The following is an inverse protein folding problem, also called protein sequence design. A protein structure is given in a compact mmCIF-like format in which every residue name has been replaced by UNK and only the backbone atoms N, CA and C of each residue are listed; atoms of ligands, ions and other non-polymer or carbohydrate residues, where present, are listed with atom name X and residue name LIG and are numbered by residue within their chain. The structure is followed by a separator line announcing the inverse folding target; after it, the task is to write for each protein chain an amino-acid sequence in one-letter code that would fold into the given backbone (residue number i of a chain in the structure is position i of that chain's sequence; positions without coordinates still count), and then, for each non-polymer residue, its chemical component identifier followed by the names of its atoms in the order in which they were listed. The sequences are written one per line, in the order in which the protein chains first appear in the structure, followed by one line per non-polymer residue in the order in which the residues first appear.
data_IF_203379309523
#
_entry.id   IF_203379309523
#
_cell.length_a   1.000
_cell.length_b   1.000
_cell.length_c   1.000
_cell.angle_alpha   90.00
_cell.angle_beta   90.00
_cell.angle_gamma   90.00
#
_symmetry.space_group_name_H-M   'P 1'
#
loop_
_entity.id
_entity.type
_entity.pdbx_description
1 polymer ?
#
# COMPACT_ATOMS: atom_id res chain seq x y z
N UNK A 1 -15.81 -19.14 -4.58
CA UNK A 1 -16.30 -18.22 -5.48
C UNK A 1 -16.43 -17.03 -6.54
N UNK A 2 -17.09 -16.89 -7.70
CA UNK A 2 -16.86 -16.13 -8.46
C UNK A 2 -16.35 -14.52 -8.08
N UNK A 3 -15.49 -14.44 -8.73
CA UNK A 3 -14.67 -12.79 -8.95
C UNK A 3 -15.77 -12.17 -9.40
N UNK A 4 -15.62 -11.01 -8.80
CA UNK A 4 -17.05 -10.07 -9.94
C UNK A 4 -17.18 -9.77 -11.23
N UNK A 5 -15.51 -9.40 -11.29
CA UNK A 5 -15.18 -8.99 -13.43
C UNK A 5 -14.93 -10.34 -13.51
N UNK A 6 -14.05 -11.36 -13.27
CA UNK A 6 -13.59 -11.99 -14.39
C UNK A 6 -14.74 -13.50 -14.30
N UNK A 7 -15.36 -13.48 -13.48
CA UNK A 7 -16.75 -14.63 -13.22
C UNK A 7 -15.29 -16.11 -12.94
N UNK A 8 -14.16 -16.25 -13.00
CA UNK A 8 -13.16 -17.45 -12.28
C UNK A 8 -13.73 -17.66 -11.10
N UNK A 9 -13.77 -18.94 -10.66
CA UNK A 9 -13.79 -19.44 -9.57
C UNK A 9 -12.66 -19.05 -8.29
N UNK A 10 -12.87 -18.85 -7.34
CA UNK A 10 -11.65 -18.94 -6.54
C UNK A 10 -12.28 -19.33 -4.99
N UNK A 11 -11.62 -19.96 -4.68
CA UNK A 11 -11.23 -20.52 -2.82
C UNK A 11 -10.90 -19.02 -2.24
N UNK A 12 -11.27 -18.93 -0.56
CA UNK A 12 -10.39 -18.13 -0.27
C UNK A 12 -10.15 -18.63 1.25
N UNK A 13 -8.72 -17.82 1.93
CA UNK A 13 -7.84 -17.41 0.71
C UNK A 13 -7.44 -17.65 -0.28
N UNK A 14 -7.17 -16.50 -1.21
CA UNK A 14 -6.72 -17.67 -2.83
C UNK A 14 -5.78 -17.95 -2.52
N UNK A 15 -4.87 -19.28 -3.08
CA UNK A 15 -3.79 -19.53 -3.26
C UNK A 15 -3.11 -18.91 -4.15
N UNK A 16 -1.56 -18.82 -4.00
CA UNK A 16 -0.83 -18.21 -4.75
C UNK A 16 -0.67 -19.48 -6.63
N UNK A 17 -0.60 -18.62 -7.17
CA UNK A 17 -0.14 -19.40 -8.45
C UNK A 17 -2.05 -19.76 -9.00
N UNK A 18 -2.73 -19.37 -8.45
CA UNK A 18 -4.44 -19.63 -8.91
C UNK A 18 -4.85 -19.05 -9.96
N UNK A 19 -4.50 -18.00 -10.59
CA UNK A 19 -4.98 -17.69 -12.06
C UNK A 19 -5.47 -15.97 -10.99
N UNK A 20 -5.37 -15.44 -10.16
CA UNK A 20 -6.16 -14.29 -9.65
C UNK A 20 -5.46 -13.42 -10.54
N UNK A 21 -6.07 -12.22 -10.53
CA UNK A 21 -5.79 -10.73 -11.61
C UNK A 21 -4.92 -10.05 -10.60
N UNK A 22 -3.37 -10.26 -11.52
CA UNK A 22 -2.33 -9.46 -10.59
C UNK A 22 -1.78 -9.81 -9.41
N UNK A 23 -2.18 -10.95 -9.29
CA UNK A 23 -1.24 -12.29 -8.59
C UNK A 23 0.38 -12.27 -8.93
N UNK A 24 0.95 -11.42 -8.50
CA UNK A 24 2.65 -11.94 -9.00
C UNK A 24 3.42 -12.81 -8.51
N UNK A 25 2.94 -14.12 -7.62
CA UNK A 25 3.57 -15.05 -6.92
C UNK A 25 2.70 -16.22 -7.55
N UNK A 26 3.00 -17.35 -7.59
CA UNK A 26 3.40 -18.92 -8.11
C UNK A 26 3.02 -19.79 -7.01
N UNK A 27 2.84 -21.29 -7.42
CA UNK A 27 2.82 -22.27 -6.26
C UNK A 27 3.75 -22.75 -5.78
N UNK A 28 4.88 -22.11 -6.41
CA UNK A 28 6.45 -22.48 -6.00
C UNK A 28 7.35 -21.14 -5.82
N UNK A 29 6.32 -20.15 -5.31
CA UNK A 29 6.57 -18.83 -4.63
C UNK A 29 7.70 -19.11 -3.19
N UNK A 30 8.69 -18.41 -2.84
CA UNK A 30 9.03 -19.45 -1.64
C UNK A 30 8.97 -18.39 -0.26
N UNK A 31 7.52 -19.17 0.73
CA UNK A 31 7.03 -18.43 2.03
C UNK A 31 8.09 -18.38 2.93
N UNK A 32 8.08 -17.00 3.59
CA UNK A 32 8.62 -16.17 4.63
C UNK A 32 7.74 -16.39 6.13
N UNK A 33 8.50 -17.17 7.00
CA UNK A 33 7.34 -17.47 8.51
C UNK A 33 7.81 -16.79 9.02
N UNK A 34 9.30 -16.14 9.19
CA UNK A 34 9.60 -15.85 10.75
C UNK A 34 10.31 -13.98 10.04
N UNK A 35 10.65 -13.62 11.15
CA UNK A 35 11.30 -12.33 10.73
C UNK A 35 12.51 -12.54 10.02
N UNK A 36 13.12 -13.66 10.27
CA UNK A 36 14.38 -13.95 9.91
C UNK A 36 14.71 -14.13 8.50
N UNK A 37 13.67 -15.18 8.16
CA UNK A 37 13.51 -15.49 6.83
C UNK A 37 13.11 -14.18 5.79
N UNK A 38 12.34 -13.48 6.36
CA UNK A 38 11.96 -11.98 5.81
C UNK A 38 13.10 -11.39 5.52
N UNK A 39 13.99 -10.42 6.36
CA UNK A 39 15.01 -10.07 6.26
C UNK A 39 16.04 -10.71 5.33
N UNK A 40 16.24 -12.34 5.38
CA UNK A 40 17.06 -13.32 4.21
C UNK A 40 16.53 -12.52 3.23
N UNK A 41 15.21 -12.76 2.94
CA UNK A 41 14.45 -12.84 1.41
C UNK A 41 14.27 -11.54 0.67
N UNK A 42 13.84 -10.14 1.78
CA UNK A 42 14.11 -9.00 1.25
C UNK A 42 15.22 -8.53 0.78
N UNK A 43 16.42 -8.51 1.50
CA UNK A 43 17.77 -8.54 1.30
C UNK A 43 18.51 -8.82 -0.69
N UNK A 44 17.75 -10.08 -0.55
CA UNK A 44 17.92 -10.51 -1.78
C UNK A 44 17.26 -10.49 -2.94
N UNK A 45 16.33 -9.89 -2.70
CA UNK A 45 15.46 -9.34 -3.86
C UNK A 45 15.95 -8.46 -4.90
N UNK A 46 16.15 -8.47 -6.24
CA UNK A 46 17.50 -7.67 -6.72
C UNK A 46 15.99 -7.18 -8.21
N UNK A 47 14.91 -7.48 -8.08
CA UNK A 47 13.67 -7.29 -9.34
C UNK A 47 12.30 -6.99 -8.26
N UNK A 48 10.93 -6.13 -8.58
CA UNK A 48 10.22 -5.49 -7.77
C UNK A 48 9.14 -7.29 -7.89
N UNK A 49 9.14 -7.32 -9.22
CA UNK A 49 8.51 -9.09 -9.49
C UNK A 49 8.90 -9.96 -8.51
N UNK A 50 9.74 -10.24 -8.12
CA UNK A 50 10.18 -11.14 -7.44
C UNK A 50 10.15 -10.73 -5.76
N UNK A 51 10.50 -9.15 -5.51
CA UNK A 51 10.09 -8.80 -4.18
C UNK A 51 8.44 -8.45 -3.95
N UNK A 52 7.21 -8.21 -5.32
CA UNK A 52 6.20 -8.45 -4.86
C UNK A 52 5.64 -9.91 -4.92
N UNK A 53 6.04 -10.64 -5.37
CA UNK A 53 5.80 -12.06 -5.41
C UNK A 53 6.17 -12.51 -4.21
N UNK A 54 7.55 -12.60 -3.30
CA UNK A 54 7.67 -13.06 -2.11
C UNK A 54 6.83 -12.04 -0.66
N UNK A 55 6.38 -11.11 -1.12
CA UNK A 55 5.50 -10.22 0.23
C UNK A 55 4.57 -10.79 -0.29
N UNK A 56 4.00 -11.26 -1.39
CA UNK A 56 2.50 -11.60 -1.42
C UNK A 56 2.03 -12.94 -0.54
N UNK A 57 3.27 -13.73 -0.50
CA UNK A 57 2.94 -15.13 0.05
C UNK A 57 3.26 -15.20 1.70
N UNK A 58 4.23 -13.89 2.05
CA UNK A 58 4.51 -14.28 3.62
C UNK A 58 3.22 -14.59 4.65
N UNK A 59 4.07 -15.08 5.53
CA UNK A 59 3.50 -15.33 6.61
C UNK A 59 4.32 -15.18 8.17
N UNK A 60 4.97 -13.98 8.10
CA UNK A 60 5.84 -14.12 9.29
C UNK A 60 5.24 -13.17 10.36
N UNK A 61 4.02 -12.75 10.51
CA UNK A 61 2.86 -12.01 11.61
C UNK A 61 1.69 -13.16 11.87
N UNK A 62 2.03 -13.87 12.95
CA UNK A 62 1.02 -15.02 13.43
C UNK A 62 -0.85 -14.34 13.67
N UNK A 63 -0.48 -13.16 14.24
CA UNK A 63 -1.53 -12.69 14.28
C UNK A 63 -2.32 -12.00 13.32
N UNK A 64 -1.27 -11.48 12.15
CA UNK A 64 -2.06 -10.58 10.87
C UNK A 64 -2.67 -11.64 10.06
N UNK A 65 -1.97 -12.82 9.68
CA UNK A 65 -2.37 -14.33 9.14
C UNK A 65 -3.20 -14.93 9.40
N UNK A 66 -2.99 -14.95 10.66
CA UNK A 66 -4.46 -15.71 11.47
C UNK A 66 -5.91 -14.28 11.10
N UNK A 67 -5.80 -13.25 11.72
CA UNK A 67 -7.21 -12.06 11.20
C UNK A 67 -7.47 -11.98 9.76
N UNK A 68 -6.07 -11.56 9.00
CA UNK A 68 -6.73 -11.97 7.34
C UNK A 68 -7.37 -12.69 6.75
N UNK A 69 -6.90 -14.06 7.05
CA UNK A 69 -7.53 -15.54 6.96
C UNK A 69 -8.84 -15.67 7.25
N UNK A 70 -9.00 -15.15 8.93
CA UNK A 70 -10.51 -15.34 9.37
C UNK A 70 -11.45 -14.39 8.29
N UNK A 71 -10.80 -13.32 8.37
CA UNK A 71 -11.89 -12.48 7.48
C UNK A 71 -11.96 -13.29 6.19
N UNK A 72 -11.07 -13.94 5.35
CA UNK A 72 -11.42 -13.96 3.51
C UNK A 72 -11.97 -15.63 4.21
N UNK A 73 -12.10 -16.14 5.09
CA UNK A 73 -13.01 -17.67 5.00
C UNK A 73 -14.28 -17.65 6.41
N UNK A 74 -14.41 -16.71 7.00
CA UNK A 74 -15.43 -16.52 8.32
C UNK A 74 -16.35 -15.69 7.48
N UNK A 75 -17.73 -16.32 7.45
CA UNK A 75 -19.33 -15.93 7.19
C UNK A 75 -19.04 -14.74 7.91
N UNK A 76 -18.72 -14.55 9.83
CA UNK A 76 -19.60 -14.05 10.15
C UNK A 76 -18.28 -12.48 10.39
N UNK A 77 -17.10 -12.51 9.88
CA UNK A 77 -16.40 -11.68 10.19
C UNK A 77 -16.66 -10.55 8.19
N UNK A 78 -17.12 -11.72 7.96
CA UNK A 78 -17.14 -10.84 6.42
C UNK A 78 -18.67 -9.78 6.40
N UNK A 79 -18.51 -8.72 5.52
CA UNK A 79 -19.48 -7.85 5.34
C UNK A 79 -20.90 -8.88 4.43
N UNK A 80 -21.88 -8.48 4.53
CA UNK A 80 -23.02 -8.69 4.27
C UNK A 80 -22.84 -8.60 2.72
N UNK A 81 -22.29 -7.72 2.29
CA UNK A 81 -22.22 -7.01 0.86
C UNK A 81 -21.05 -7.94 0.07
N UNK A 82 -20.19 -8.17 0.78
CA UNK A 82 -19.22 -8.87 -0.20
C UNK A 82 -19.23 -11.17 0.27
N UNK A 83 -20.64 -11.03 0.91
CA UNK A 83 -20.64 -12.65 1.24
C UNK A 83 -20.59 -13.67 0.28
N UNK A 84 -20.69 -13.23 -1.31
CA UNK A 84 -20.66 -13.89 -1.68
C UNK A 84 -19.39 -13.78 -2.54
N UNK A 85 -18.47 -12.60 -2.71
CA UNK A 85 -17.32 -12.38 -3.44
C UNK A 85 -15.87 -13.44 -2.77
N UNK A 86 -14.71 -13.77 -3.15
CA UNK A 86 -13.64 -14.63 -3.30
C UNK A 86 -12.75 -13.33 -2.74
N UNK A 87 -12.13 -13.61 -1.68
CA UNK A 87 -11.03 -13.03 -1.03
C UNK A 87 -9.83 -13.26 -1.16
N UNK A 88 -8.86 -12.05 -1.58
CA UNK A 88 -7.48 -12.15 -1.45
C UNK A 88 -7.31 -13.02 -0.43
N UNK A 89 -7.27 -12.52 0.74
CA UNK A 89 -6.85 -12.95 2.21
C UNK A 89 -5.20 -12.97 2.01
N UNK A 90 -4.65 -12.60 1.31
CA UNK A 90 -2.80 -12.60 1.13
C UNK A 90 -2.78 -10.91 1.44
N UNK A 91 -0.71 -11.11 2.41
CA UNK A 91 -0.68 -9.85 1.93
C UNK A 91 -0.37 -9.13 0.83
N UNK A 92 -0.39 -7.82 0.50
CA UNK A 92 -0.57 -6.76 -0.39
C UNK A 92 0.62 -6.10 -1.11
N UNK A 93 1.05 -6.13 -1.91
CA UNK A 93 2.12 -5.42 -2.87
C UNK A 93 1.82 -4.53 -3.10
N UNK A 94 2.98 -3.37 -3.35
CA UNK A 94 2.95 -1.77 -3.88
C UNK A 94 2.22 -1.81 -5.47
N UNK A 95 1.74 -0.91 -5.78
CA UNK A 95 0.62 -0.94 -6.71
C UNK A 95 1.67 0.31 -7.26
N UNK A 96 2.12 0.67 -8.95
CA UNK A 96 2.25 1.66 -9.75
C UNK A 96 3.45 1.31 -10.01
N UNK A 97 4.18 2.44 -11.10
CA UNK A 97 5.73 2.34 -11.89
C UNK A 97 6.79 1.67 -10.30
N UNK A 98 7.87 1.50 -11.83
CA UNK A 98 8.89 0.81 -11.03
C UNK A 98 9.81 2.16 -10.72
N UNK A 99 9.95 3.35 -11.16
CA UNK A 99 10.96 4.35 -11.14
C UNK A 99 9.75 5.46 -11.08
N UNK A 100 9.08 5.30 -9.83
CA UNK A 100 8.55 6.40 -10.00
C UNK A 100 9.20 7.75 -8.84
N UNK A 101 8.61 8.97 -9.60
CA UNK A 101 8.76 10.05 -9.12
C UNK A 101 8.12 10.24 -7.81
N UNK A 102 6.93 9.72 -7.42
CA UNK A 102 5.95 10.31 -6.43
C UNK A 102 5.78 8.87 -5.55
N UNK A 103 6.17 9.06 -4.03
CA UNK A 103 5.53 7.61 -3.08
C UNK A 103 5.35 7.66 -2.26
N UNK A 104 3.92 7.24 -2.48
CA UNK A 104 2.73 7.17 -0.99
C UNK A 104 2.38 6.22 -0.52
N UNK A 105 2.86 6.33 0.71
CA UNK A 105 3.20 5.61 1.70
C UNK A 105 1.92 5.60 2.49
N UNK A 106 0.94 4.20 2.90
CA UNK A 106 -0.09 4.56 3.89
C UNK A 106 0.52 3.55 4.92
N UNK A 107 -0.62 3.07 5.80
CA UNK A 107 -0.22 2.28 7.40
C UNK A 107 -0.18 1.03 6.71
N UNK A 108 -1.55 0.41 6.20
CA UNK A 108 -2.21 -1.19 5.87
C UNK A 108 -3.12 -1.65 5.26
N UNK A 109 -3.26 -2.47 4.77
CA UNK A 109 -4.45 -2.76 3.60
C UNK A 109 -5.57 -2.79 4.67
N UNK A 110 -6.93 -2.79 4.27
CA UNK A 110 -8.25 -2.92 5.22
C UNK A 110 -8.31 -4.20 4.60
N UNK A 111 -9.07 -4.78 6.22
CA UNK A 111 -9.92 -5.76 5.85
C UNK A 111 -11.12 -6.38 5.22
N UNK A 112 -11.72 -5.35 4.76
CA UNK A 112 -12.64 -5.39 3.66
C UNK A 112 -12.49 -4.91 1.94
N UNK A 113 -11.33 -4.19 2.03
CA UNK A 113 -10.38 -3.35 1.12
C UNK A 113 -9.50 -3.99 0.26
N UNK A 114 -8.52 -3.73 0.58
CA UNK A 114 -7.19 -4.61 0.04
C UNK A 114 -7.16 -6.63 0.29
N UNK A 115 -7.61 -6.21 0.79
CA UNK A 115 -7.35 -7.70 2.00
C UNK A 115 -8.22 -8.66 1.01
N UNK A 116 -10.03 -7.93 0.13
CA UNK A 116 -10.55 -8.94 -0.54
C UNK A 116 -10.25 -8.90 -1.78
N UNK A 117 -9.47 -7.28 -2.43
CA UNK A 117 -9.27 -7.65 -3.30
C UNK A 117 -7.85 -7.66 -4.32
N UNK A 118 -7.03 -8.13 -3.21
CA UNK A 118 -5.38 -8.23 -3.49
C UNK A 118 -4.39 -7.00 -4.09
N UNK A 119 -5.44 -5.88 -4.04
CA UNK A 119 -4.59 -4.38 -4.91
C UNK A 119 -4.87 -3.48 -3.59
N UNK A 120 -3.53 -2.53 -3.64
CA UNK A 120 -3.28 -1.93 -2.21
C UNK A 120 -4.47 -0.55 -2.62
N UNK A 121 -5.11 -0.02 -1.63
CA UNK A 121 -6.17 1.33 -1.78
C UNK A 121 -7.39 0.94 -2.60
N UNK A 122 -7.56 -0.94 -2.50
CA UNK A 122 -8.88 -0.66 -3.75
C UNK A 122 -9.77 -1.65 -2.89
N UNK A 123 -10.78 -1.38 -3.48
CA UNK A 123 -12.57 -2.01 -3.08
C UNK A 123 -13.08 -1.23 -1.51
N UNK A 124 -12.86 -0.43 -1.18
CA UNK A 124 -12.93 0.47 0.22
C UNK A 124 -13.31 1.99 -0.14
N UNK A 125 -13.67 2.74 0.73
CA UNK A 125 -13.97 4.07 0.70
C UNK A 125 -12.85 4.99 0.59
N UNK A 126 -11.63 4.64 1.29
CA UNK A 126 -10.24 5.49 1.58
C UNK A 126 -9.95 5.20 0.03
N UNK A 127 -9.80 4.02 -0.44
CA UNK A 127 -9.11 3.60 -1.60
C UNK A 127 -9.88 4.63 -2.97
N UNK A 128 -11.42 4.70 -2.89
CA UNK A 128 -12.16 5.87 -3.76
C UNK A 128 -11.85 7.02 -3.70
N UNK A 129 -11.62 7.45 -2.74
CA UNK A 129 -11.17 8.71 -2.23
C UNK A 129 -9.69 9.09 -2.92
N UNK A 130 -9.07 8.42 -2.57
CA UNK A 130 -7.71 8.42 -2.84
C UNK A 130 -7.08 8.42 -4.75
N UNK A 131 -8.09 7.66 -5.05
CA UNK A 131 -8.16 6.96 -6.72
C UNK A 131 -8.75 8.20 -7.54
N UNK A 132 -9.82 9.08 -7.03
CA UNK A 132 -10.50 9.66 -7.41
C UNK A 132 -9.77 11.51 -7.38
N UNK A 133 -8.90 10.95 -6.47
CA UNK A 133 -8.07 12.74 -6.45
C UNK A 133 -7.08 12.17 -7.44
N UNK A 134 -6.44 11.40 -7.09
CA UNK A 134 -4.94 10.77 -7.88
C UNK A 134 -5.25 11.18 -9.50
N UNK A 135 -6.66 10.50 -9.70
CA UNK A 135 -7.63 10.70 -11.38
C UNK A 135 -7.35 12.30 -11.69
N UNK A 136 -7.90 13.23 -10.65
CA UNK A 136 -8.12 14.62 -10.74
C UNK A 136 -6.90 15.45 -11.41
N UNK A 137 -5.84 14.83 -10.79
CA UNK A 137 -4.33 15.30 -10.64
C UNK A 137 -3.84 14.86 -11.74
N UNK A 138 -4.47 13.83 -12.31
CA UNK A 138 -3.33 13.05 -14.00
C UNK A 138 -2.38 11.71 -13.32
N UNK A 139 -2.45 11.52 -12.41
CA UNK A 139 -1.56 10.36 -11.42
C UNK A 139 -2.24 9.00 -11.67
N UNK A 140 -3.55 8.94 -12.18
CA UNK A 140 -4.24 7.83 -12.41
C UNK A 140 -5.46 7.95 -13.66
N UNK A 141 -4.91 6.65 -14.47
CA UNK A 141 -5.90 6.77 -15.28
C UNK A 141 -7.17 6.63 -15.18
N UNK A 142 -7.64 6.11 -14.37
CA UNK A 142 -9.11 6.23 -13.46
C UNK A 142 -9.61 7.14 -12.37
N UNK A 143 -10.54 7.01 -12.07
CA UNK A 143 -11.03 7.76 -10.47
C UNK A 143 -11.49 6.86 -9.34
N UNK A 144 -12.03 5.70 -10.62
CA UNK A 144 -12.29 4.41 -9.53
C UNK A 144 -11.35 3.07 -9.84
N UNK A 145 -11.31 2.42 -8.67
CA UNK A 145 -10.20 1.32 -8.33
C UNK A 145 -11.54 0.68 -7.84
N UNK A 146 -11.58 -0.65 -8.44
CA UNK A 146 -12.48 -1.92 -8.28
C UNK A 146 -11.50 -3.08 -7.65
N UNK A 147 -10.63 -3.52 -8.68
CA UNK A 147 -9.92 -4.62 -8.24
C UNK A 147 -8.75 -4.65 -9.63
N UNK A 148 -7.69 -5.90 -9.57
CA UNK A 148 -6.62 -6.23 -10.05
C UNK A 148 -6.73 -6.11 -11.86
N UNK A 149 -8.06 -6.40 -12.13
CA UNK A 149 -8.75 -6.64 -13.71
C UNK A 149 -9.09 -5.17 -13.87
N UNK A 150 -9.18 -4.12 -12.91
CA UNK A 150 -10.34 -3.22 -13.88
C UNK A 150 -9.32 -2.27 -14.63
N UNK A 151 -7.62 -2.53 -15.36
CA UNK A 151 -7.48 -1.54 -15.99
C UNK A 151 -6.53 -0.35 -15.79
N UNK A 152 -6.99 -0.37 -14.70
CA UNK A 152 -6.71 0.82 -13.81
C UNK A 152 -4.66 1.34 -13.68
N UNK A 153 -4.68 2.09 -14.42
CA UNK A 153 -2.64 2.38 -14.00
C UNK A 153 -2.46 3.87 -13.52
N UNK A 154 -1.00 3.94 -13.07
CA UNK A 154 -0.58 4.71 -12.70
C UNK A 154 0.59 5.80 -13.32
N UNK A 155 0.35 6.52 -12.96
CA UNK A 155 1.68 7.78 -13.97
C UNK A 155 2.33 8.17 -12.74
N UNK A 156 3.83 7.98 -13.02
CA UNK A 156 5.02 8.69 -12.36
C UNK A 156 4.66 8.61 -10.25
N UNK A 157 3.85 7.65 -10.21
CA UNK A 157 3.55 7.07 -8.62
C UNK A 157 3.76 5.52 -8.49
N UNK A 158 3.96 5.38 -7.53
CA UNK A 158 4.03 4.36 -6.40
C UNK A 158 3.39 4.17 -4.97
N UNK A 159 2.00 3.61 -4.91
CA UNK A 159 1.45 2.97 -3.80
C UNK A 159 1.65 2.37 -2.97
N UNK A 160 2.12 1.93 -1.61
CA UNK A 160 2.31 1.09 -0.47
C UNK A 160 1.94 1.20 0.71
N UNK A 161 1.98 0.14 1.14
CA UNK A 161 1.57 0.12 2.53
C UNK A 161 2.98 -0.27 3.37
N UNK A 162 2.76 0.02 4.86
CA UNK A 162 4.26 -0.26 5.75
C UNK A 162 3.82 -1.46 6.21
N UNK A 163 2.51 -1.64 6.49
CA UNK A 163 2.41 -2.81 6.71
C UNK A 163 1.59 -4.09 5.88
N UNK A 164 1.78 -5.22 4.82
CA UNK A 164 1.55 -5.56 3.78
C UNK A 164 -0.08 -6.80 4.09
N UNK A 165 -0.19 -7.06 5.22
CA UNK A 165 -1.70 -7.45 5.97
C UNK A 165 -2.20 -6.27 5.93
N UNK A 166 -3.65 -6.89 6.37
CA UNK A 166 -4.65 -6.04 7.26
C UNK A 166 -4.86 -6.22 8.73
N UNK A 167 -4.39 -5.71 9.68
CA UNK A 167 -4.61 -5.80 10.97
C UNK A 167 -5.88 -6.07 11.57
N UNK A 168 -6.48 -6.32 12.69
CA UNK A 168 -7.29 -6.38 13.63
C UNK A 168 -7.63 -4.41 13.58
N UNK A 169 -8.47 -4.06 13.61
CA UNK A 169 -8.90 -2.78 13.95
C UNK A 169 -8.03 -1.65 13.44
N UNK A 170 -7.68 -1.87 12.18
CA UNK A 170 -6.86 -1.11 11.19
C UNK A 170 -5.95 -0.75 11.97
N UNK A 171 -5.11 -1.80 13.55
CA UNK A 171 -3.87 -1.41 14.00
C UNK A 171 -2.98 -2.63 14.73
N UNK A 172 -1.92 -2.37 13.16
CA UNK A 172 -0.85 -3.06 13.37
C UNK A 172 0.41 -2.81 14.93
N UNK A 173 0.45 -3.73 15.37
CA UNK A 173 1.16 -3.69 16.73
C UNK A 173 2.68 -3.03 15.94
N UNK A 174 3.62 -2.58 16.79
CA UNK A 174 4.99 -2.12 16.85
C UNK A 174 5.71 -3.26 16.17
N UNK A 175 5.54 -4.44 16.45
CA UNK A 175 6.73 -5.96 16.36
C UNK A 175 5.71 -6.20 15.00
N UNK A 176 4.95 -6.18 14.50
CA UNK A 176 4.30 -6.47 13.18
C UNK A 176 4.74 -5.44 12.26
N UNK A 177 4.96 -3.99 12.65
CA UNK A 177 5.63 -3.22 11.88
C UNK A 177 7.02 -3.49 11.59
N UNK A 178 7.87 -3.89 12.54
CA UNK A 178 9.01 -3.99 12.90
C UNK A 178 9.46 -5.46 11.96
N UNK A 179 8.64 -5.88 11.43
CA UNK A 179 8.62 -7.56 11.43
C UNK A 179 8.10 -7.66 9.17
N UNK A 180 7.66 -6.49 9.21
CA UNK A 180 7.21 -5.92 8.03
C UNK A 180 7.52 -5.01 7.08
N UNK A 181 8.83 -4.37 8.09
CA UNK A 181 10.06 -3.26 7.34
C UNK A 181 11.11 -3.77 6.24
N UNK A 182 11.46 -4.71 6.66
CA UNK A 182 12.13 -5.30 5.44
C UNK A 182 11.79 -5.52 4.32
N UNK A 183 10.43 -5.64 4.14
CA UNK A 183 9.71 -5.68 2.68
C UNK A 183 9.77 -4.09 2.44
N UNK A 184 9.41 -3.02 3.03
CA UNK A 184 9.34 -1.79 3.08
C UNK A 184 10.37 -1.17 2.42
N UNK A 185 11.89 -1.88 2.90
CA UNK A 185 13.12 -1.50 2.80
C UNK A 185 13.66 -1.63 1.09
N UNK A 186 13.10 -2.96 1.19
CA UNK A 186 13.32 -3.80 -0.08
C UNK A 186 12.92 -2.86 -1.56
N UNK A 187 11.73 -2.95 -0.99
CA UNK A 187 10.79 -1.91 -2.25
C UNK A 187 11.28 -0.59 -2.31
N UNK A 188 11.58 0.14 -1.59
CA UNK A 188 12.26 1.23 -1.10
C UNK A 188 13.60 1.32 -1.92
N UNK A 189 14.37 0.31 -1.86
CA UNK A 189 15.62 0.35 -2.33
C UNK A 189 15.42 0.01 -3.88
N UNK A 190 14.53 -0.70 -4.31
CA UNK A 190 14.14 -0.75 -5.83
C UNK A 190 13.56 -0.31 -6.58
N UNK A 191 13.00 0.76 -5.87
CA UNK A 191 11.79 1.73 -6.64
C UNK A 191 12.03 3.32 -6.29
N UNK A 192 12.92 3.54 -5.20
CA UNK A 192 12.82 4.49 -4.79
C UNK A 192 14.38 5.73 -5.42
N UNK A 193 14.73 5.48 -6.23
CA UNK A 193 16.12 6.11 -6.73
C UNK A 193 15.73 7.25 -7.94
N UNK A 194 14.45 7.06 -8.40
CA UNK A 194 14.34 8.47 -9.08
C UNK A 194 13.03 9.48 -8.16
N UNK A 195 13.08 9.15 -6.93
CA UNK A 195 11.62 9.69 -6.04
C UNK A 195 12.27 10.93 -5.69
N UNK A 196 11.24 11.81 -5.39
CA UNK A 196 11.83 13.19 -5.47
C UNK A 196 10.88 13.57 -4.03
N UNK A 197 9.64 12.82 -3.88
CA UNK A 197 8.19 13.45 -2.62
C UNK A 197 7.65 12.30 -2.28
N UNK A 198 8.62 12.07 -1.15
CA UNK A 198 7.15 10.89 -0.42
C UNK A 198 5.91 11.50 0.14
N UNK A 199 4.80 10.82 0.03
CA UNK A 199 3.38 11.38 0.32
C UNK A 199 3.20 10.40 1.57
N UNK A 200 2.96 11.09 2.63
CA UNK A 200 2.71 10.16 3.96
C UNK A 200 1.63 10.28 4.03
N UNK A 201 0.43 9.10 4.02
CA UNK A 201 -1.03 9.33 4.04
C UNK A 201 -1.07 8.51 6.04
N UNK A 202 -1.44 9.92 6.69
CA UNK A 202 -1.42 9.66 8.13
C UNK A 202 0.11 9.76 8.80
N UNK A 203 -0.26 10.02 10.49
CA UNK A 203 0.98 9.95 11.47
C UNK A 203 1.64 9.02 11.04
N UNK A 204 1.21 7.64 11.46
CA UNK A 204 1.69 6.45 11.00
C UNK A 204 3.22 6.23 9.95
N UNK A 205 2.35 6.75 9.22
CA UNK A 205 2.95 6.55 7.50
C UNK A 205 4.53 7.83 7.46
N UNK A 206 4.11 8.68 8.27
CA UNK A 206 5.15 9.93 7.62
C UNK A 206 6.25 9.07 8.90
N UNK A 207 6.15 8.70 10.40
CA UNK A 207 6.61 8.09 11.37
C UNK A 207 7.42 6.97 10.46
N UNK A 208 7.01 6.15 9.56
CA UNK A 208 7.96 5.22 8.80
C UNK A 208 8.53 5.87 7.80
N UNK A 209 7.94 6.79 7.08
CA UNK A 209 8.70 7.29 5.87
C UNK A 209 10.30 8.17 6.91
N UNK A 210 9.91 8.58 7.72
CA UNK A 210 10.88 8.91 8.25
C UNK A 210 11.99 8.27 8.91
N UNK A 211 11.71 6.88 9.19
CA UNK A 211 12.71 6.09 9.64
C UNK A 211 13.26 4.78 8.56
N UNK A 212 12.49 4.90 7.46
CA UNK A 212 12.63 4.26 6.85
C UNK A 212 14.16 4.79 5.55
N UNK A 213 14.30 5.99 5.84
CA UNK A 213 14.83 7.38 5.08
C UNK A 213 16.16 7.62 6.13
N UNK A 214 16.12 7.42 6.90
CA UNK A 214 17.20 7.63 8.25
C UNK A 214 17.15 8.75 8.40
N UNK A 215 16.48 9.19 9.12
CA UNK A 215 15.71 10.51 9.05
C UNK A 215 16.87 10.44 10.90
N UNK A 216 17.04 11.80 11.39
CA UNK A 216 17.76 11.86 12.29
C UNK A 216 16.52 12.39 13.73
N UNK A 217 16.81 12.25 14.85
CA UNK A 217 15.74 12.36 16.18
C UNK A 217 16.32 14.24 16.28
N UNK A 218 15.34 15.04 17.01
CA UNK A 218 13.93 14.98 17.05
C UNK A 218 13.14 14.93 15.45
N UNK A 219 11.55 14.48 15.45
CA UNK A 219 11.42 14.17 13.69
C UNK A 219 10.48 15.30 13.87
N UNK A 220 10.57 15.72 12.72
CA UNK A 220 9.54 17.31 12.01
C UNK A 220 8.52 16.45 12.69
N UNK A 221 7.28 17.68 13.04
CA UNK A 221 6.15 17.14 13.35
C UNK A 221 5.01 17.01 12.34
N UNK A 222 4.01 15.91 12.35
CA UNK A 222 3.18 15.36 11.08
C UNK A 222 2.15 16.65 11.16
N UNK A 223 1.21 17.06 10.09
CA UNK A 223 0.46 17.75 9.86
C UNK A 223 -0.01 17.36 8.12
N UNK A 224 -1.25 18.15 8.06
CA UNK A 224 -1.38 17.94 6.48
C UNK A 224 -0.47 19.01 5.99
N UNK A 225 -0.30 18.74 4.53
CA UNK A 225 0.54 20.17 3.82
C UNK A 225 1.50 20.31 4.44
N UNK A 226 2.28 19.27 5.89
CA UNK A 226 3.29 19.75 6.51
C UNK A 226 4.49 19.06 4.85
N UNK A 227 5.60 20.29 5.06
CA UNK A 227 6.68 19.70 4.14
C UNK A 227 8.34 19.95 5.10
N UNK A 228 9.10 18.18 5.03
CA UNK A 228 10.18 17.95 5.41
C UNK A 228 11.03 18.14 4.71
N UNK A 229 12.40 18.12 5.01
CA UNK A 229 13.30 17.53 4.06
C UNK A 229 14.29 16.16 4.85
N UNK A 230 14.02 15.03 3.82
CA UNK A 230 14.90 13.91 4.09
C UNK A 230 16.37 14.14 4.40
N UNK A 231 17.02 12.62 5.05
CA UNK A 231 18.37 13.29 4.88
C UNK A 231 19.11 13.26 3.58
N UNK A 232 18.61 12.70 2.60
CA UNK A 232 19.36 12.58 0.98
C UNK A 232 18.60 13.70 0.32
N UNK A 233 17.89 14.66 0.69
CA UNK A 233 17.55 15.65 -0.44
C UNK A 233 16.62 15.62 -0.91
N UNK A 234 15.58 14.77 -0.88
CA UNK A 234 13.92 14.27 -0.66
C UNK A 234 13.28 14.90 -0.25
N UNK A 235 12.09 15.18 -0.56
CA UNK A 235 11.09 16.22 0.13
C UNK A 235 9.51 15.07 0.94
N UNK A 236 9.46 14.95 2.22
CA UNK A 236 8.43 14.22 2.91
C UNK A 236 7.27 14.97 3.40
N UNK A 237 5.87 14.87 2.41
CA UNK A 237 4.89 15.63 2.69
C UNK A 237 3.62 14.78 3.16
N UNK A 238 3.06 16.00 4.09
CA UNK A 238 2.33 14.90 5.00
C UNK A 238 0.57 15.38 4.81
N UNK A 239 0.14 13.78 4.52
CA UNK A 239 -1.33 14.24 4.08
C UNK A 239 -2.40 13.32 5.58
N UNK A 240 -2.85 14.14 5.55
CA UNK A 240 -4.70 13.46 6.62
C UNK A 240 -4.76 11.71 5.94
N UNK A 241 -4.64 11.05 6.46
CA UNK A 241 -5.13 9.23 6.06
C UNK A 241 -6.73 9.52 5.35
N UNK A 242 -7.13 9.28 4.15
CA UNK A 242 -8.07 9.04 3.79
C UNK A 242 -9.14 8.60 4.62
N UNK A 243 -9.42 8.31 5.21
CA UNK A 243 -10.58 7.01 6.06
C UNK A 243 -11.41 7.83 6.35
N UNK A 244 -12.55 7.02 6.32
CA UNK A 244 -14.18 7.35 6.62
C UNK A 244 -14.18 8.54 7.71
N UNK A 245 -13.21 8.19 8.90
CA UNK A 245 -13.31 8.85 10.03
C UNK A 245 -12.91 10.30 9.74
N UNK A 246 -11.49 10.99 8.68
CA UNK A 246 -11.39 11.85 8.15
C UNK A 246 -12.41 12.52 6.96
N UNK A 247 -13.14 11.67 6.20
CA UNK A 247 -13.26 12.03 5.21
C UNK A 247 -15.11 12.52 5.14
N UNK A 248 -15.96 11.64 6.17
CA UNK A 248 -17.02 11.95 6.70
C UNK A 248 -17.28 12.65 7.62
N UNK A 249 -15.74 13.56 8.68
CA UNK A 249 -16.22 14.76 9.50
C UNK A 249 -15.32 15.58 8.81
N UNK A 250 -15.20 16.07 7.47
CA UNK A 250 -14.76 17.05 6.81
C UNK A 250 -13.34 17.35 6.90
N UNK A 251 -12.84 16.77 7.98
CA UNK A 251 -11.01 17.14 8.35
C UNK A 251 -10.08 16.91 7.24
N UNK A 252 -10.73 15.89 6.34
CA UNK A 252 -9.87 15.82 4.85
C UNK A 252 -11.00 15.85 3.91
N UNK A 253 -10.73 17.19 3.07
CA UNK A 253 -11.60 17.35 1.66
C UNK A 253 -11.21 16.46 0.75
N UNK A 254 -11.88 17.14 -0.69
CA UNK A 254 -11.16 16.35 -1.87
C UNK A 254 -10.18 17.36 -2.16
N UNK A 255 -10.62 18.47 -2.19
CA UNK A 255 -9.77 19.46 -3.03
C UNK A 255 -8.37 19.45 -1.78
N UNK A 256 -8.43 19.22 -0.39
CA UNK A 256 -7.28 19.25 0.06
C UNK A 256 -6.14 18.06 -0.43
N UNK A 257 -6.82 16.88 -0.73
CA UNK A 257 -6.52 15.91 -1.18
C UNK A 257 -5.79 16.25 -2.74
N UNK A 258 -6.36 16.78 -3.18
CA UNK A 258 -5.64 17.31 -4.56
C UNK A 258 -4.94 18.11 -4.44
N UNK A 259 -4.65 19.10 -3.98
CA UNK A 259 -3.91 20.24 -3.23
C UNK A 259 -2.36 19.63 -3.00
N UNK A 260 -2.46 18.27 -2.16
CA UNK A 260 -1.53 17.61 -1.58
C UNK A 260 -0.77 16.69 -2.71
N UNK A 261 -1.68 16.18 -3.48
CA UNK A 261 -0.83 15.55 -4.76
C UNK A 261 -0.57 16.59 -6.03
N UNK A 262 -1.15 17.46 -6.32
CA UNK A 262 -0.25 18.82 -7.31
C UNK A 262 0.95 19.21 -6.61
N UNK A 263 0.80 19.42 -5.08
CA UNK A 263 2.08 19.93 -4.67
C UNK A 263 3.19 18.79 -4.72
N UNK A 264 2.94 17.37 -4.76
CA UNK A 264 3.83 16.63 -5.26
C UNK A 264 4.16 16.39 -6.23
N UNK A 265 3.40 16.58 -7.29
CA UNK A 265 3.96 16.57 -8.76
C UNK A 265 4.71 18.02 -9.37
N UNK A 266 4.21 19.07 -8.42
CA UNK A 266 5.08 20.20 -8.60
C UNK A 266 6.39 19.88 -7.85
N UNK A 267 7.00 19.16 -6.75
CA UNK A 267 8.10 18.70 -6.60
C UNK A 267 8.69 18.31 -7.49
N UNK A 268 8.08 16.71 -7.87
CA UNK A 268 8.45 15.71 -8.57
C UNK A 268 9.00 16.41 -9.92
N UNK A 269 8.51 17.50 -10.16
CA UNK A 269 8.62 18.28 -12.01
C UNK A 269 9.99 19.12 -12.26
N UNK A 270 10.62 19.29 -10.75
CA UNK A 270 12.13 20.41 -11.06
C UNK A 270 12.97 19.79 -11.43
N UNK A 271 13.60 20.02 -12.40
CA UNK A 271 14.72 19.61 -12.96
C UNK A 271 15.73 19.42 -11.30
N UNK A 272 17.06 18.65 -11.89
CA UNK A 272 18.06 18.56 -10.91
C UNK A 272 18.77 19.69 -11.22
N UNK A 273 18.87 20.31 -9.98
CA UNK A 273 20.39 21.41 -9.72
C UNK A 273 19.72 22.79 -9.52
N UNK A 274 18.08 22.87 -9.47
CA UNK A 274 18.00 24.45 -9.29
C UNK A 274 17.83 24.27 -7.70
N UNK A 275 18.64 24.80 -6.66
CA UNK A 275 18.40 25.51 -5.29
C UNK A 275 17.35 27.15 -6.05
#
# INVERSE_FOLDING_TARGET
MPHPRTGVLFPSPVPAGAGWPGDPADADTPVARTAAQIRARARRCTELTDLDAQVSVCRGCRRLVTWREDVATRTLARRKAYAAEPYWGRPVPGLGVDRPRIWVLGLAPAAHGANRTGRVFTGDRSGDFLFASLHRVGLASSAVSIDAADGLTLNDIRVVAAVRCAPPDNAPTPEERLTCEPWLGAEWRLTGQDVRVVVALGGFAWKAALELTGAGRPYPKFGHGALAALPDGRSLLGCYHPSQQNTFTGRLTPAMLDDVFSTAKGIASRPDGLE
#
